data_IF_933544298118
#
_entry.id   IF_933544298118
#
_cell.length_a   1.000
_cell.length_b   1.000
_cell.length_c   1.000
_cell.angle_alpha   90.00
_cell.angle_beta   90.00
_cell.angle_gamma   90.00
#
_symmetry.space_group_name_H-M   'P 1'
#
loop_
_entity.id
_entity.type
_entity.pdbx_description
1 polymer ?
#
# COMPACT_ATOMS: atom_id res chain seq x y z
N UNK A 1 -10.44 15.03 13.75
CA UNK A 1 -9.67 15.23 12.55
C UNK A 1 -8.27 16.12 12.93
N UNK A 2 -7.35 15.47 13.20
CA UNK A 2 -6.24 16.53 13.85
C UNK A 2 -6.09 18.05 12.89
N UNK A 3 -6.26 17.89 11.72
CA UNK A 3 -6.26 19.13 10.66
C UNK A 3 -7.30 20.21 11.34
N UNK A 4 -8.18 19.57 11.98
CA UNK A 4 -9.22 21.02 12.28
C UNK A 4 -8.63 21.63 13.64
N UNK A 5 -8.25 20.63 14.21
CA UNK A 5 -7.59 21.48 15.68
C UNK A 5 -6.85 22.03 15.31
N UNK A 6 -5.63 21.72 14.81
CA UNK A 6 -4.44 22.46 14.00
C UNK A 6 -5.17 23.58 13.30
N UNK A 7 -6.32 24.05 12.63
CA UNK A 7 -6.41 24.84 11.81
C UNK A 7 -7.11 26.10 12.53
N UNK A 8 -7.67 25.66 13.77
CA UNK A 8 -7.69 26.73 14.84
C UNK A 8 -6.60 27.40 15.31
N UNK A 9 -5.54 26.43 16.10
CA UNK A 9 -4.63 26.79 16.51
C UNK A 9 -3.48 28.07 15.96
N UNK A 10 -3.72 27.53 14.44
CA UNK A 10 -2.65 27.97 13.88
C UNK A 10 -2.66 29.30 13.36
N UNK A 11 -4.72 29.26 13.13
CA UNK A 11 -5.04 30.29 12.28
C UNK A 11 -4.94 31.80 13.33
N UNK A 12 -4.81 31.71 15.00
CA UNK A 12 -4.03 32.27 16.08
C UNK A 12 -2.97 32.79 15.63
N UNK A 13 -2.13 32.37 15.10
CA UNK A 13 -0.65 32.35 15.29
C UNK A 13 -0.01 32.80 14.05
N UNK A 14 -0.10 34.46 13.84
CA UNK A 14 0.38 35.02 12.86
C UNK A 14 1.86 35.14 12.75
N UNK A 15 2.43 34.75 14.06
CA UNK A 15 4.28 34.65 13.99
C UNK A 15 4.84 32.69 12.96
N UNK A 16 3.72 32.34 13.14
CA UNK A 16 3.86 30.74 12.69
C UNK A 16 3.98 31.47 10.79
N UNK A 17 4.71 31.57 10.21
CA UNK A 17 5.12 32.09 8.30
C UNK A 17 5.45 30.78 8.14
N UNK A 18 5.84 30.19 8.17
CA UNK A 18 6.44 28.21 7.33
C UNK A 18 5.52 27.48 7.94
N UNK A 19 5.15 26.51 6.76
CA UNK A 19 4.39 25.27 7.13
C UNK A 19 5.18 24.43 6.43
N UNK A 20 5.50 23.10 6.55
CA UNK A 20 5.94 21.69 6.49
C UNK A 20 5.18 20.94 6.71
N UNK A 21 4.15 20.26 5.32
CA UNK A 21 3.34 19.28 5.44
C UNK A 21 4.09 17.91 5.14
N UNK A 22 4.44 17.18 5.80
CA UNK A 22 4.68 15.94 5.73
C UNK A 22 3.54 14.95 5.13
N UNK A 23 4.36 13.75 4.60
CA UNK A 23 3.50 12.62 4.04
C UNK A 23 2.30 13.64 2.83
N UNK A 24 2.78 14.44 2.40
CA UNK A 24 1.74 15.31 0.89
C UNK A 24 0.61 14.99 0.42
N UNK A 25 0.71 13.43 0.13
CA UNK A 25 -0.19 12.64 -0.54
C UNK A 25 -1.42 12.51 -0.18
N UNK A 26 -1.52 12.54 0.62
CA UNK A 26 -2.99 12.53 1.87
C UNK A 26 -4.03 14.18 1.28
N UNK A 27 -3.26 15.07 0.45
CA UNK A 27 -3.90 16.19 -0.04
C UNK A 27 -4.02 15.65 -1.27
N UNK A 28 -3.34 15.02 -2.50
CA UNK A 28 -3.65 15.22 -3.79
C UNK A 28 -5.21 14.83 -3.96
N UNK A 29 -6.26 14.88 -3.19
CA UNK A 29 -7.80 14.76 -3.75
C UNK A 29 -7.93 16.04 -2.97
N UNK A 30 -8.31 17.22 -4.12
CA UNK A 30 -8.84 18.45 -3.93
C UNK A 30 -10.37 18.75 -3.19
N UNK A 31 -11.26 17.34 -3.46
CA UNK A 31 -12.40 17.50 -3.10
C UNK A 31 -12.91 16.99 -1.66
N UNK A 32 -11.78 16.44 -1.02
CA UNK A 32 -11.84 16.15 0.48
C UNK A 32 -11.86 17.39 1.59
N UNK A 33 -12.44 17.34 2.12
CA UNK A 33 -12.52 18.12 3.65
C UNK A 33 -11.07 18.40 4.30
N UNK A 34 -10.19 17.49 4.71
CA UNK A 34 -9.02 17.76 4.91
C UNK A 34 -8.02 18.78 3.86
N UNK A 35 -8.21 18.45 2.50
CA UNK A 35 -7.69 19.69 1.57
C UNK A 35 -7.91 20.90 1.86
N UNK A 36 -9.51 21.04 1.99
CA UNK A 36 -10.27 22.18 1.64
C UNK A 36 -9.95 23.30 3.20
N UNK A 37 -9.70 22.58 4.76
CA UNK A 37 -9.33 22.96 5.23
C UNK A 37 -8.09 23.14 5.31
N UNK A 38 -6.55 22.25 4.95
CA UNK A 38 -5.61 22.88 4.46
C UNK A 38 -5.25 24.21 3.64
N UNK A 39 -6.24 24.22 2.55
CA UNK A 39 -6.14 25.17 1.92
C UNK A 39 -6.36 27.00 2.85
N UNK A 40 -7.41 26.42 3.40
CA UNK A 40 -7.69 27.79 4.17
C UNK A 40 -6.94 28.36 5.38
N UNK A 41 -6.51 27.33 5.79
CA UNK A 41 -4.80 27.36 7.24
C UNK A 41 -3.93 27.91 6.61
N UNK A 42 -3.03 27.52 5.03
CA UNK A 42 -2.28 27.91 4.42
C UNK A 42 -2.32 29.49 3.46
N UNK A 43 -3.58 29.53 3.09
CA UNK A 43 -3.34 30.68 2.72
C UNK A 43 -2.87 32.13 3.47
N UNK A 44 -2.77 31.81 4.94
CA UNK A 44 -2.23 33.24 5.45
C UNK A 44 -0.79 32.85 5.66
N UNK A 45 -0.08 31.81 5.14
CA UNK A 45 1.22 31.20 5.65
C UNK A 45 2.13 31.53 4.56
N UNK A 46 3.62 32.42 4.91
CA UNK A 46 4.47 33.02 3.56
C UNK A 46 5.16 31.66 2.83
N UNK A 47 5.28 30.67 3.43
CA UNK A 47 6.33 29.16 2.75
C UNK A 47 5.19 28.36 3.69
N UNK A 48 5.38 27.44 2.18
CA UNK A 48 4.83 26.32 2.30
C UNK A 48 5.84 25.23 1.41
N UNK A 49 6.27 23.88 2.19
CA UNK A 49 6.62 22.71 1.93
C UNK A 49 6.09 21.55 1.87
N UNK A 50 5.62 21.33 0.86
CA UNK A 50 5.06 19.21 1.08
C UNK A 50 6.18 18.88 0.61
N UNK A 51 6.54 17.71 1.43
CA UNK A 51 7.01 16.83 1.29
C UNK A 51 6.58 15.04 1.22
N UNK A 52 6.82 14.49 0.38
CA UNK A 52 6.20 12.85 0.02
C UNK A 52 7.35 12.48 -1.72
N UNK A 53 7.38 10.96 -0.68
CA UNK A 53 8.22 10.12 -1.82
C UNK A 53 7.17 9.65 -2.78
N UNK A 54 6.16 9.90 -2.88
CA UNK A 54 4.98 9.30 -4.16
C UNK A 54 4.17 10.76 -4.73
N UNK A 55 4.75 11.24 -5.00
CA UNK A 55 3.55 12.58 -5.27
C UNK A 55 2.35 12.44 -6.32
N UNK A 56 2.53 11.27 -7.02
CA UNK A 56 1.39 10.64 -7.95
C UNK A 56 1.18 8.93 -7.55
N UNK A 57 0.72 8.61 -7.08
CA UNK A 57 0.82 7.12 -6.68
C UNK A 57 -0.52 6.55 -7.39
N UNK A 58 -1.39 6.99 -7.88
CA UNK A 58 -2.64 6.65 -8.36
C UNK A 58 -2.20 7.07 -10.00
N UNK A 59 -1.89 7.99 -10.34
CA UNK A 59 -1.41 8.51 -11.53
C UNK A 59 -1.20 10.25 -11.86
N UNK A 60 -1.11 11.17 -12.86
CA UNK A 60 -0.72 11.80 -12.74
C UNK A 60 -1.97 13.00 -12.21
N UNK A 61 -3.17 12.77 -12.42
CA UNK A 61 -4.29 13.54 -11.89
C UNK A 61 -4.22 13.51 -10.01
N UNK A 62 -3.18 13.05 -9.25
CA UNK A 62 -3.05 13.13 -7.83
C UNK A 62 -2.28 14.62 -7.87
N UNK A 63 -1.06 15.13 -8.90
CA UNK A 63 -0.62 16.24 -8.74
C UNK A 63 -1.11 17.52 -8.46
N UNK A 64 -2.65 17.55 -8.89
CA UNK A 64 -3.09 18.66 -9.35
C UNK A 64 -3.58 18.96 -7.71
N UNK A 65 -4.19 18.26 -6.31
CA UNK A 65 -4.24 18.80 -5.31
C UNK A 65 -3.17 19.23 -5.01
N UNK A 66 -2.07 18.47 -4.49
CA UNK A 66 -0.88 19.17 -4.36
C UNK A 66 -0.54 20.46 -4.38
N UNK A 67 -0.32 20.48 -5.82
CA UNK A 67 -0.06 21.90 -6.22
C UNK A 67 -1.09 23.08 -6.86
N UNK A 68 -1.98 22.65 -6.11
CA UNK A 68 -3.47 23.41 -5.67
C UNK A 68 -2.61 24.14 -4.36
N UNK A 69 -2.18 23.59 -3.44
CA UNK A 69 -2.13 24.09 -2.05
C UNK A 69 -0.87 24.53 -2.35
N UNK A 70 0.59 24.46 -3.38
CA UNK A 70 1.83 25.21 -3.35
C UNK A 70 1.63 25.96 -4.21
N UNK A 71 1.03 26.49 -5.49
CA UNK A 71 1.46 27.16 -6.66
C UNK A 71 0.09 27.53 -6.84
N UNK A 72 -1.20 27.17 -6.68
CA UNK A 72 -2.52 27.46 -7.16
C UNK A 72 -3.00 26.71 -8.71
N UNK A 73 -1.81 25.94 -8.95
CA UNK A 73 -2.27 24.83 -10.14
C UNK A 73 -1.69 26.31 -11.46
N UNK A 74 -0.88 26.99 -10.83
CA UNK A 74 -0.43 28.23 -12.12
C UNK A 74 -1.75 29.10 -12.27
N UNK A 75 -2.72 28.89 -11.82
CA UNK A 75 -4.27 29.04 -12.32
C UNK A 75 -5.29 28.19 -13.01
N UNK A 76 -4.33 27.63 -13.56
CA UNK A 76 -5.11 26.27 -14.22
C UNK A 76 -6.55 25.31 -13.46
N UNK A 77 -7.67 25.80 -14.14
CA UNK A 77 -8.33 24.91 -13.42
C UNK A 77 -8.43 23.31 -13.59
N UNK A 78 -9.48 22.43 -12.59
CA UNK A 78 -9.10 20.89 -13.35
C UNK A 78 -9.26 20.15 -13.86
N UNK A 79 -10.39 20.81 -14.52
CA UNK A 79 -10.76 20.35 -15.99
C UNK A 79 -9.46 20.10 -17.36
N UNK A 80 -9.54 21.65 -17.22
CA UNK A 80 -8.45 21.87 -18.42
C UNK A 80 -6.77 20.94 -18.00
N UNK A 81 -6.55 20.69 -16.53
CA UNK A 81 -5.53 19.95 -16.41
C UNK A 81 -6.03 18.61 -16.58
N UNK A 82 -7.14 18.06 -16.44
CA UNK A 82 -7.60 16.77 -16.34
C UNK A 82 -7.66 16.10 -17.63
N UNK A 83 -7.89 16.85 -18.77
CA UNK A 83 -8.34 17.10 -20.34
C UNK A 83 -7.18 16.59 -20.93
N UNK A 84 -6.05 17.31 -20.45
CA UNK A 84 -4.60 17.54 -20.85
C UNK A 84 -3.74 16.33 -20.56
N UNK A 85 -3.73 15.85 -19.10
CA UNK A 85 -2.86 14.65 -19.01
C UNK A 85 -4.10 13.51 -18.98
N UNK A 86 -5.70 13.29 -19.46
CA UNK A 86 -6.12 12.21 -19.82
C UNK A 86 -6.33 11.88 -20.84
N UNK A 87 -6.76 10.55 -21.18
CA UNK A 87 -7.40 10.53 -22.63
C UNK A 87 -8.26 9.44 -21.75
N UNK A 88 -9.73 9.79 -22.36
CA UNK A 88 -11.09 9.00 -22.56
C UNK A 88 -10.69 8.05 -23.34
N UNK A 89 -11.19 6.48 -23.12
CA UNK A 89 -11.55 6.02 -23.99
C UNK A 89 -12.54 4.60 -23.59
N UNK A 90 -13.32 4.79 -22.52
CA UNK A 90 -14.73 4.60 -22.30
C UNK A 90 -15.93 5.32 -21.55
N UNK A 91 -17.24 5.12 -21.77
CA UNK A 91 -17.46 6.30 -20.42
C UNK A 91 -17.12 6.34 -18.79
N UNK A 92 -16.49 5.13 -18.62
CA UNK A 92 -15.64 4.52 -17.35
C UNK A 92 -14.39 4.57 -17.33
N UNK A 93 -13.30 4.79 -18.43
CA UNK A 93 -12.13 4.35 -18.01
C UNK A 93 -11.54 5.90 -18.88
N UNK A 94 -10.59 6.23 -17.93
CA UNK A 94 -9.75 6.98 -18.87
C UNK A 94 -8.19 6.18 -18.22
N UNK A 95 -7.33 6.75 -19.51
CA UNK A 95 -6.04 6.39 -19.37
C UNK A 95 -4.80 7.69 -19.36
N UNK A 96 -3.86 7.61 -18.86
CA UNK A 96 -3.44 8.80 -18.80
C UNK A 96 -2.53 8.70 -20.78
N UNK A 97 -2.59 10.14 -20.75
CA UNK A 97 -1.95 10.22 -22.31
C UNK A 97 -0.35 10.32 -22.11
N UNK A 98 0.43 10.28 -23.57
CA UNK A 98 2.00 10.23 -23.83
C UNK A 98 2.45 11.55 -23.07
N UNK A 99 3.37 11.44 -22.01
CA UNK A 99 4.05 12.82 -21.71
C UNK A 99 3.16 13.26 -20.63
N UNK A 100 2.21 12.51 -20.02
CA UNK A 100 1.30 13.05 -18.48
C UNK A 100 1.53 13.17 -17.46
N UNK A 101 3.23 12.20 -17.19
CA UNK A 101 3.89 12.32 -15.98
C UNK A 101 4.53 13.50 -16.03
N UNK A 102 5.00 14.12 -17.16
CA UNK A 102 5.71 15.00 -17.40
C UNK A 102 4.98 16.50 -17.25
N UNK A 103 3.85 16.14 -17.52
CA UNK A 103 2.76 16.99 -17.02
C UNK A 103 2.87 17.56 -15.90
N UNK A 104 2.56 16.64 -15.22
CA UNK A 104 2.41 16.66 -13.90
C UNK A 104 3.17 17.13 -13.33
N UNK A 105 4.77 16.75 -13.44
CA UNK A 105 6.08 16.94 -13.18
C UNK A 105 6.40 19.16 -12.80
N UNK A 106 5.55 19.23 -14.69
CA UNK A 106 5.71 20.77 -14.17
C UNK A 106 4.52 21.34 -13.69
N UNK A 107 3.64 20.52 -13.22
CA UNK A 107 2.27 21.46 -12.35
C UNK A 107 3.56 21.41 -10.85
N UNK A 108 3.80 20.53 -10.64
CA UNK A 108 4.26 20.58 -8.84
C UNK A 108 5.46 21.29 -9.12
N UNK A 109 6.12 22.42 -9.94
CA UNK A 109 7.22 23.05 -10.09
C UNK A 109 6.77 24.36 -8.92
N UNK A 110 7.66 24.98 -8.26
CA UNK A 110 9.11 24.38 -7.86
C UNK A 110 9.30 22.72 -6.93
N UNK A 111 9.73 22.17 -7.41
CA UNK A 111 10.35 20.62 -6.60
C UNK A 111 11.26 20.04 -7.30
N UNK A 112 11.38 19.77 -5.78
CA UNK A 112 13.49 18.95 -6.01
C UNK A 112 12.90 17.62 -5.35
N UNK A 113 13.86 16.70 -6.24
CA UNK A 113 13.74 15.39 -5.80
C UNK A 113 15.00 14.79 -5.50
N UNK A 114 15.34 14.10 -4.60
CA UNK A 114 15.96 13.53 -4.13
C UNK A 114 15.97 11.99 -4.15
N UNK A 115 16.86 10.75 -4.87
CA UNK A 115 16.43 9.88 -4.73
C UNK A 115 17.66 9.40 -3.46
N UNK A 116 17.39 8.01 -2.95
CA UNK A 116 17.86 7.58 -2.03
C UNK A 116 19.51 7.44 -2.10
N UNK A 117 19.85 6.50 -3.59
CA UNK A 117 20.69 6.20 -4.07
C UNK A 117 22.01 7.36 -4.32
N UNK A 118 21.75 8.84 -4.55
CA UNK A 118 22.13 9.81 -4.41
C UNK A 118 22.29 10.17 -3.48
N UNK A 119 22.00 10.11 -2.13
CA UNK A 119 22.24 10.50 -0.47
C UNK A 119 23.40 9.59 -0.14
N UNK A 120 23.18 8.55 0.28
CA UNK A 120 23.44 7.70 1.07
C UNK A 120 23.54 6.04 -0.12
N UNK A 121 24.97 5.30 0.44
CA UNK A 121 25.11 3.49 -0.02
C UNK A 121 24.21 3.06 1.55
N UNK A 122 23.36 2.13 0.60
CA UNK A 122 22.39 1.57 1.57
C UNK A 122 22.59 0.26 0.53
N UNK A 123 22.92 -0.99 1.54
CA UNK A 123 23.04 -2.48 1.49
C UNK A 123 21.85 -3.05 0.67
N UNK A 124 22.25 -3.96 -0.79
CA UNK A 124 21.46 -4.28 -1.53
C UNK A 124 19.73 -4.90 -1.22
N UNK A 125 18.96 -4.45 -1.77
CA UNK A 125 17.61 -5.22 -1.67
C UNK A 125 17.39 -5.74 -2.52
N UNK A 126 17.07 -7.28 -2.40
CA UNK A 126 16.33 -8.11 -3.67
C UNK A 126 15.25 -8.45 -3.91
N UNK A 127 13.94 -8.32 -4.55
CA UNK A 127 12.74 -8.71 -4.59
C UNK A 127 12.89 -10.03 -5.57
N UNK A 128 12.07 -10.99 -4.53
CA UNK A 128 11.54 -12.58 -4.74
C UNK A 128 10.84 -12.76 -4.51
N UNK A 129 9.49 -13.53 -6.23
CA UNK A 129 8.57 -14.03 -5.99
C UNK A 129 9.24 -15.37 -5.96
N UNK A 130 8.04 -16.21 -4.85
CA UNK A 130 8.18 -17.29 -4.19
C UNK A 130 6.65 -18.04 -4.84
N UNK A 131 6.31 -19.11 -5.80
CA UNK A 131 5.18 -19.52 -6.21
C UNK A 131 5.12 -20.58 -4.98
N UNK A 132 3.63 -20.53 -5.07
CA UNK A 132 3.49 -21.73 -3.72
C UNK A 132 1.75 -22.24 -4.52
N UNK A 133 1.40 -23.66 -3.78
CA UNK A 133 0.48 -24.20 -4.43
C UNK A 133 -0.93 -23.98 -3.69
N UNK A 134 -2.16 -23.44 -4.38
CA UNK A 134 -3.35 -24.01 -3.74
C UNK A 134 -3.35 -24.90 -2.76
N UNK A 135 -4.19 -25.42 -1.61
CA UNK A 135 -4.43 -26.23 -1.65
C UNK A 135 -5.95 -26.63 -2.03
N UNK A 136 -6.09 -28.13 -2.29
CA UNK A 136 -7.46 -28.71 -2.98
C UNK A 136 -8.37 -28.28 -2.47
N UNK A 137 -8.55 -27.51 -1.59
CA UNK A 137 -9.96 -26.69 -0.65
C UNK A 137 -10.14 -25.28 -1.31
N UNK A 138 -9.02 -24.83 -1.23
CA UNK A 138 -8.51 -23.54 -2.32
C UNK A 138 -8.76 -23.43 -3.49
N UNK A 139 -8.29 -24.47 -4.05
CA UNK A 139 -8.14 -24.46 -5.65
C UNK A 139 -9.78 -24.90 -5.91
N UNK A 140 -10.40 -25.51 -5.41
CA UNK A 140 -12.13 -25.56 -5.37
C UNK A 140 -12.73 -24.58 -5.06
N UNK A 141 -12.62 -23.69 -4.30
CA UNK A 141 -13.04 -22.25 -4.10
C UNK A 141 -12.90 -21.33 -5.16
N UNK A 142 -12.00 -21.14 -5.31
CA UNK A 142 -11.01 -20.11 -6.12
C UNK A 142 -11.73 -20.35 -7.54
N UNK A 143 -11.99 -21.55 -8.30
CA UNK A 143 -12.50 -22.15 -9.35
C UNK A 143 -14.01 -21.84 -9.56
N UNK A 144 -14.73 -22.20 -8.55
CA UNK A 144 -16.01 -21.78 -8.21
C UNK A 144 -16.10 -20.11 -8.42
N UNK A 145 -15.24 -19.52 -7.64
CA UNK A 145 -15.16 -18.01 -7.66
C UNK A 145 -15.34 -17.12 -8.81
N UNK A 146 -14.26 -18.38 -9.89
CA UNK A 146 -13.90 -17.19 -11.31
C UNK A 146 -14.77 -17.80 -11.68
N UNK A 147 -15.66 -18.69 -11.96
CA UNK A 147 -16.44 -19.43 -12.22
C UNK A 147 -18.17 -18.33 -12.63
N UNK A 148 -18.30 -18.39 -11.30
CA UNK A 148 -19.04 -17.22 -10.62
C UNK A 148 -19.02 -15.66 -11.26
N UNK A 149 -17.47 -15.18 -11.60
CA UNK A 149 -17.05 -13.92 -12.16
C UNK A 149 -17.10 -14.21 -13.55
N UNK A 150 -17.15 -15.02 -14.40
CA UNK A 150 -17.76 -15.61 -15.54
C UNK A 150 -19.30 -14.97 -15.69
N UNK A 151 -20.05 -15.70 -14.87
CA UNK A 151 -21.25 -15.71 -14.99
C UNK A 151 -21.86 -14.24 -14.91
N UNK A 152 -21.19 -13.52 -13.78
CA UNK A 152 -21.28 -11.95 -13.34
C UNK A 152 -21.12 -11.12 -14.80
N UNK A 153 -20.13 -11.16 -15.34
CA UNK A 153 -19.82 -10.56 -16.63
C UNK A 153 -20.35 -10.74 -17.65
N UNK A 154 -20.62 -12.28 -18.23
CA UNK A 154 -21.94 -12.36 -18.83
C UNK A 154 -23.12 -11.61 -19.16
N UNK A 155 -23.37 -10.91 -18.02
CA UNK A 155 -24.84 -10.64 -17.39
C UNK A 155 -24.63 -9.13 -17.72
N UNK A 156 -23.53 -8.19 -17.44
CA UNK A 156 -23.20 -6.63 -17.89
C UNK A 156 -21.75 -6.86 -17.46
N UNK A 157 -21.81 -5.12 -17.57
CA UNK A 157 -20.12 -4.72 -17.12
C UNK A 157 -19.70 -4.96 -15.95
N UNK A 158 -18.90 -4.99 -15.12
CA UNK A 158 -18.15 -5.37 -13.58
C UNK A 158 -17.83 -4.29 -13.59
N UNK A 159 -17.97 -3.01 -12.51
CA UNK A 159 -17.84 -2.12 -12.50
C UNK A 159 -16.36 -1.80 -11.38
N UNK A 160 -15.89 -1.21 -11.59
CA UNK A 160 -14.51 -0.82 -10.90
C UNK A 160 -14.60 -0.84 -8.91
N UNK A 161 -15.91 -0.83 -8.57
CA UNK A 161 -16.18 -1.09 -7.52
C UNK A 161 -16.48 -2.75 -7.14
N UNK A 162 -17.15 -3.44 -7.63
CA UNK A 162 -17.53 -4.88 -7.80
C UNK A 162 -16.10 -5.08 -8.22
N UNK A 163 -15.10 -4.99 -9.19
CA UNK A 163 -14.10 -5.52 -9.77
C UNK A 163 -13.22 -5.58 -8.25
N UNK A 164 -13.08 -4.33 -7.36
CA UNK A 164 -12.40 -4.38 -5.92
C UNK A 164 -12.75 -5.45 -4.99
N UNK A 165 -13.94 -5.23 -4.69
CA UNK A 165 -14.96 -6.61 -3.92
C UNK A 165 -13.96 -8.16 -4.22
N UNK A 166 -14.14 -8.08 -5.53
CA UNK A 166 -13.86 -9.98 -6.52
C UNK A 166 -12.39 -9.49 -6.06
N UNK A 167 -11.55 -8.76 -6.13
CA UNK A 167 -10.15 -9.03 -6.43
C UNK A 167 -10.17 -9.51 -4.70
N UNK A 168 -10.80 -8.85 -3.66
CA UNK A 168 -10.45 -9.11 -2.19
C UNK A 168 -10.83 -10.10 -1.96
N UNK A 169 -11.98 -11.10 -3.02
CA UNK A 169 -12.72 -12.10 -2.14
C UNK A 169 -11.25 -13.49 -2.60
N UNK A 170 -10.94 -13.23 -3.71
CA UNK A 170 -10.14 -14.05 -4.23
C UNK A 170 -8.57 -13.77 -3.71
N UNK A 171 -8.25 -13.30 -3.07
CA UNK A 171 -7.18 -13.02 -2.39
C UNK A 171 -7.30 -13.46 -0.88
N UNK A 172 -8.68 -13.26 -0.08
CA UNK A 172 -9.03 -13.86 1.24
C UNK A 172 -8.81 -15.58 0.81
N UNK A 173 -9.75 -16.25 -0.49
CA UNK A 173 -9.75 -17.71 -0.47
C UNK A 173 -7.84 -18.14 -0.47
N UNK A 174 -7.11 -16.97 -1.31
CA UNK A 174 -6.20 -17.56 -1.45
C UNK A 174 -5.07 -18.01 -0.72
N UNK A 175 -5.40 -16.27 0.96
CA UNK A 175 -4.51 -16.33 2.01
C UNK A 175 -5.67 -18.13 3.07
N UNK A 176 -6.57 -18.34 2.82
CA UNK A 176 -7.26 -19.26 3.68
C UNK A 176 -8.31 -18.79 4.60
N UNK A 177 -8.57 -17.39 4.35
CA UNK A 177 -9.38 -16.80 5.64
C UNK A 177 -10.37 -15.67 4.83
N UNK A 178 -11.78 -16.12 4.78
CA UNK A 178 -13.04 -15.48 3.44
C UNK A 178 -13.90 -14.78 4.77
N UNK A 179 -14.04 -13.39 4.68
CA UNK A 179 -15.44 -12.99 5.36
C UNK A 179 -16.53 -13.05 4.72
N UNK A 180 -17.42 -14.00 5.19
CA UNK A 180 -18.67 -14.22 4.84
C UNK A 180 -19.61 -12.66 4.70
N UNK A 181 -20.99 -12.79 4.14
CA UNK A 181 -21.97 -11.42 4.35
C UNK A 181 -22.18 -11.26 5.64
N UNK A 182 -21.88 -11.74 7.13
CA UNK A 182 -22.11 -10.89 8.13
C UNK A 182 -21.02 -10.88 9.28
N UNK A 183 -19.63 -10.72 8.21
CA UNK A 183 -18.37 -10.87 8.84
C UNK A 183 -17.93 -11.71 9.05
N UNK A 184 -18.40 -12.99 9.60
CA UNK A 184 -17.88 -14.40 9.61
C UNK A 184 -16.60 -14.84 8.97
N UNK A 185 -15.82 -15.56 9.73
CA UNK A 185 -14.42 -15.92 9.05
C UNK A 185 -14.97 -17.39 8.71
N UNK A 186 -14.37 -17.40 7.45
CA UNK A 186 -14.68 -18.79 6.85
C UNK A 186 -13.19 -19.46 6.82
N UNK A 187 -12.56 -20.37 7.30
CA UNK A 187 -11.22 -20.85 7.17
C UNK A 187 -11.18 -21.89 6.18
N UNK A 188 -10.30 -21.63 5.41
CA UNK A 188 -9.91 -22.30 4.20
C UNK A 188 -8.26 -23.06 4.19
N UNK A 189 -8.11 -24.36 4.13
CA UNK A 189 -7.21 -24.86 4.38
C UNK A 189 -6.18 -23.88 3.41
N UNK A 190 -4.86 -23.60 4.09
CA UNK A 190 -3.77 -22.96 3.42
C UNK A 190 -2.80 -24.24 3.72
N UNK A 191 -2.04 -24.41 4.18
CA UNK A 191 -1.15 -25.65 4.45
C UNK A 191 -0.08 -25.92 3.81
N UNK A 192 -0.19 -25.30 2.57
CA UNK A 192 0.88 -25.20 1.65
C UNK A 192 1.90 -23.79 1.75
N UNK A 193 1.00 -23.23 1.55
CA UNK A 193 1.01 -21.37 1.62
C UNK A 193 2.36 -20.92 3.57
N UNK A 194 1.38 -21.67 4.23
CA UNK A 194 2.29 -22.08 5.31
C UNK A 194 2.93 -22.49 5.83
N UNK A 195 3.43 -23.36 5.07
CA UNK A 195 4.62 -24.42 5.00
C UNK A 195 5.98 -23.84 4.26
N UNK A 196 5.47 -23.28 2.95
CA UNK A 196 6.36 -22.55 2.38
C UNK A 196 6.88 -20.92 3.02
N UNK A 197 6.08 -20.52 4.03
CA UNK A 197 6.20 -19.52 4.89
C UNK A 197 7.63 -19.26 6.02
N UNK A 198 7.38 -21.28 6.62
CA UNK A 198 7.82 -21.33 8.08
C UNK A 198 9.09 -21.66 7.39
N UNK A 199 9.28 -22.40 6.21
CA UNK A 199 10.28 -22.91 5.56
C UNK A 199 11.39 -22.18 4.83
N UNK A 200 10.99 -20.54 4.30
CA UNK A 200 11.27 -19.18 4.17
C UNK A 200 11.94 -18.89 5.97
N UNK A 201 11.35 -18.34 6.89
CA UNK A 201 11.56 -18.04 7.91
C UNK A 201 13.12 -18.98 8.42
N UNK A 202 12.92 -20.18 8.31
CA UNK A 202 13.52 -20.98 9.23
C UNK A 202 15.51 -20.66 8.40
N UNK A 203 15.14 -20.49 7.03
CA UNK A 203 16.05 -19.96 6.50
C UNK A 203 17.40 -18.69 6.72
N UNK A 204 15.84 -17.85 7.42
CA UNK A 204 16.65 -16.77 7.85
C UNK A 204 17.26 -15.96 9.39
N UNK A 205 18.17 -15.90 9.45
CA UNK A 205 19.17 -15.70 10.78
C UNK A 205 18.32 -14.49 11.09
N UNK A 206 18.08 -13.29 11.02
CA UNK A 206 17.67 -11.76 11.53
C UNK A 206 16.17 -12.07 11.81
N UNK A 207 15.77 -10.87 11.93
CA UNK A 207 14.72 -10.65 12.20
C UNK A 207 14.26 -10.40 10.88
N UNK A 208 12.58 -11.12 11.20
CA UNK A 208 11.50 -10.87 9.83
C UNK A 208 10.04 -10.20 9.96
N UNK A 209 9.92 -9.35 9.23
CA UNK A 209 8.50 -9.13 8.65
C UNK A 209 7.69 -9.79 8.07
N UNK A 210 6.54 -10.45 8.70
CA UNK A 210 5.29 -10.87 7.56
C UNK A 210 4.36 -10.06 7.74
N UNK A 211 3.76 -9.51 6.40
CA UNK A 211 2.81 -8.75 5.94
C UNK A 211 1.88 -9.49 4.98
N UNK A 212 0.49 -9.37 6.08
CA UNK A 212 -0.61 -10.24 5.25
C UNK A 212 -1.75 -8.66 5.18
N UNK A 213 -2.80 -8.55 3.90
CA UNK A 213 -3.43 -7.82 4.11
C UNK A 213 -4.58 -7.31 4.36
N UNK A 214 -5.21 -8.75 5.80
CA UNK A 214 -6.53 -8.90 6.23
C UNK A 214 -5.89 -9.36 7.66
N UNK A 215 -6.79 -8.69 8.26
CA UNK A 215 -6.61 -8.92 9.85
C UNK A 215 -6.85 -10.69 10.53
N UNK A 216 -8.05 -11.19 9.68
CA UNK A 216 -7.92 -12.61 10.40
C UNK A 216 -7.14 -13.13 9.84
N UNK A 217 -6.42 -13.07 8.61
CA UNK A 217 -5.18 -13.41 8.39
C UNK A 217 -4.13 -13.81 9.07
N UNK A 218 -3.89 -12.14 9.18
CA UNK A 218 -2.97 -11.41 10.88
C UNK A 218 -2.85 -12.45 12.04
N UNK A 219 -4.64 -12.52 12.56
CA UNK A 219 -4.50 -13.44 13.24
C UNK A 219 -4.27 -14.80 13.80
N UNK A 220 -4.47 -15.83 12.31
CA UNK A 220 -4.65 -17.14 11.49
C UNK A 220 -3.10 -17.34 11.75
N UNK A 221 -1.96 -16.23 11.05
CA UNK A 221 -0.33 -16.30 11.29
C UNK A 221 0.07 -16.61 12.48
N UNK A 222 -0.54 -15.21 13.21
CA UNK A 222 0.16 -15.34 14.56
C UNK A 222 0.24 -16.27 15.22
N UNK A 223 -1.33 -17.18 15.66
CA UNK A 223 -1.23 -18.34 16.11
C UNK A 223 -0.59 -19.44 15.56
N UNK A 224 -0.19 -19.27 14.61
CA UNK A 224 0.45 -21.03 14.01
C UNK A 224 1.85 -20.50 13.94
N UNK A 225 2.51 -19.72 14.07
CA UNK A 225 4.03 -18.75 13.71
C UNK A 225 4.53 -19.11 15.14
N UNK A 226 3.50 -18.80 16.50
CA UNK A 226 3.53 -18.62 17.72
C UNK A 226 4.02 -20.01 18.53
N UNK A 227 3.94 -21.13 17.37
CA UNK A 227 3.96 -22.74 18.17
C UNK A 227 5.90 -22.91 18.21
N UNK A 228 6.47 -21.79 16.97
CA UNK A 228 8.00 -21.89 16.90
C UNK A 228 8.43 -21.03 16.91
N UNK A 229 7.99 -20.00 17.14
CA UNK A 229 8.84 -18.75 16.88
C UNK A 229 8.11 -17.14 17.59
N UNK A 230 9.25 -16.60 18.43
CA UNK A 230 8.86 -15.44 19.38
C UNK A 230 7.91 -14.60 18.10
N UNK A 231 6.79 -14.15 18.49
CA UNK A 231 5.88 -13.31 17.32
C UNK A 231 4.98 -12.31 17.79
N UNK A 232 5.25 -11.31 17.36
CA UNK A 232 4.32 -9.89 18.11
C UNK A 232 3.51 -9.75 16.51
N UNK A 233 2.00 -9.24 17.05
CA UNK A 233 1.34 -8.42 15.93
C UNK A 233 1.34 -7.37 16.07
N UNK A 234 1.17 -6.54 14.54
CA UNK A 234 0.59 -4.93 14.57
C UNK A 234 -0.50 -4.92 13.48
N UNK A 235 -1.73 -4.51 14.19
CA UNK A 235 -2.66 -4.43 13.05
C UNK A 235 -3.39 -3.33 13.74
N UNK A 236 -4.92 -2.93 13.31
CA UNK A 236 -5.67 -2.11 13.73
C UNK A 236 -6.22 -2.07 15.08
N UNK A 237 -6.41 -2.88 15.81
CA UNK A 237 -6.74 -3.35 16.90
C UNK A 237 -5.68 -3.21 18.47
N UNK A 238 -4.35 -2.79 18.09
CA UNK A 238 -3.50 -2.85 18.47
C UNK A 238 -3.46 -1.23 19.13
N UNK A 239 -3.69 -0.50 20.25
CA UNK A 239 -3.71 0.29 20.60
C UNK A 239 -1.91 1.05 20.44
N UNK A 240 -2.34 2.44 20.08
CA UNK A 240 -0.76 2.96 19.53
C UNK A 240 0.34 2.94 20.72
N UNK A 241 0.01 2.88 21.70
CA UNK A 241 0.66 2.95 23.45
C UNK A 241 1.62 1.56 23.07
N UNK A 242 1.06 0.35 22.87
CA UNK A 242 1.36 -1.16 22.68
C UNK A 242 2.07 -1.38 21.29
N UNK A 243 1.80 -0.45 20.27
CA UNK A 243 2.40 -0.95 19.18
C UNK A 243 3.85 0.01 19.32
N UNK A 244 3.81 1.21 20.15
CA UNK A 244 5.07 1.66 20.23
C UNK A 244 6.53 1.02 21.00
N UNK A 245 5.84 -0.17 22.09
CA UNK A 245 6.36 -0.69 22.80
C UNK A 245 7.06 -2.30 22.49
N UNK A 246 6.02 -2.64 21.61
CA UNK A 246 6.22 -3.72 20.34
C UNK A 246 7.32 -3.58 19.34
N UNK A 247 7.78 -2.10 18.94
CA UNK A 247 8.69 -1.64 17.80
C UNK A 247 9.77 -1.15 18.60
N UNK A 248 9.75 -1.02 19.70
CA UNK A 248 11.34 -0.03 20.83
C UNK A 248 11.56 -2.27 21.17
N UNK A 249 11.10 -2.53 21.39
CA UNK A 249 11.60 -4.45 21.60
C UNK A 249 11.94 -5.04 20.65
N UNK A 250 11.18 -4.88 19.37
CA UNK A 250 11.70 -4.83 18.38
C UNK A 250 13.39 -4.72 17.74
N UNK A 251 12.92 -3.59 17.30
CA UNK A 251 14.58 -2.82 17.30
C UNK A 251 15.40 -2.96 18.30
N UNK A 252 15.06 -3.22 19.93
CA UNK A 252 16.82 -3.17 20.84
C UNK A 252 16.56 -4.45 21.15
N UNK A 253 16.01 -5.34 21.52
CA UNK A 253 16.07 -6.91 21.96
C UNK A 253 15.95 -8.67 20.96
N UNK A 254 16.42 -9.26 21.26
CA UNK A 254 16.71 -10.15 21.00
C UNK A 254 15.01 -10.78 20.56
N UNK A 255 14.21 -10.42 21.30
CA UNK A 255 12.60 -11.18 20.79
C UNK A 255 11.88 -9.38 20.96
N UNK A 256 10.85 -9.78 19.92
CA UNK A 256 10.21 -10.68 19.23
C UNK A 256 11.38 -10.68 17.94
N UNK A 257 11.29 -12.11 17.48
CA UNK A 257 12.02 -12.10 16.32
C UNK A 257 10.94 -12.13 15.05
N UNK A 258 9.87 -11.86 15.07
CA UNK A 258 8.87 -11.98 13.79
C UNK A 258 8.25 -11.06 14.40
N UNK A 259 7.62 -9.94 13.44
CA UNK A 259 6.46 -9.30 13.79
C UNK A 259 5.46 -9.90 11.89
N UNK A 260 4.31 -9.81 12.81
CA UNK A 260 3.21 -10.43 11.61
C UNK A 260 2.51 -9.01 11.55
N UNK A 261 2.23 -8.43 10.04
CA UNK A 261 1.21 -6.94 10.25
C UNK A 261 0.70 -6.75 9.44
N UNK A 262 -0.22 -5.83 9.10
CA UNK A 262 -1.23 -5.55 8.70
C UNK A 262 -0.53 -4.04 7.92
N UNK A 263 -0.32 -4.52 6.59
CA UNK A 263 0.91 -3.09 5.73
C UNK A 263 0.16 -1.77 5.83
N UNK A 264 -0.80 -1.56 6.12
CA UNK A 264 -1.51 -0.20 6.48
C UNK A 264 -1.57 0.15 7.57
N UNK A 265 -1.12 -0.08 8.66
CA UNK A 265 -0.76 -0.01 9.93
C UNK A 265 0.80 0.54 10.21
N UNK A 266 1.38 -0.22 9.28
CA UNK A 266 2.87 -0.22 9.18
C UNK A 266 3.29 1.08 7.91
N UNK A 267 1.99 2.04 7.75
CA UNK A 267 2.83 3.06 6.63
C UNK A 267 3.53 4.44 6.96
N UNK A 268 3.18 4.26 8.22
CA UNK A 268 3.92 5.80 8.81
C UNK A 268 4.78 5.77 9.90
N UNK A 269 6.19 6.34 9.03
CA UNK A 269 6.84 7.12 10.36
C UNK A 269 8.15 6.56 10.53
N UNK A 270 8.08 4.31 10.64
CA UNK A 270 8.99 3.98 11.45
C UNK A 270 9.80 3.27 10.93
N UNK A 271 11.32 3.49 11.72
CA UNK A 271 12.39 2.43 11.10
C UNK A 271 12.47 1.18 11.74
N UNK A 272 13.05 0.21 10.91
CA UNK A 272 12.98 -1.22 11.47
C UNK A 272 13.89 -1.89 11.02
N UNK A 273 15.18 -1.77 10.78
CA UNK A 273 16.51 -1.55 10.50
C UNK A 273 16.95 -3.14 11.11
N UNK A 274 16.07 -3.17 12.14
CA UNK A 274 16.64 -4.95 12.88
C UNK A 274 15.98 -5.97 11.94
N UNK A 275 15.26 -5.63 11.41
CA UNK A 275 14.85 -6.52 10.07
C UNK A 275 15.55 -7.08 8.57
N UNK A 276 15.93 -7.61 7.94
CA UNK A 276 16.53 -7.91 6.86
C UNK A 276 15.39 -8.12 5.94
N UNK A 277 14.65 -8.95 6.35
CA UNK A 277 13.78 -9.87 5.79
C UNK A 277 12.09 -9.19 5.63
N UNK A 278 11.73 -8.97 4.61
CA UNK A 278 10.00 -8.68 4.27
C UNK A 278 9.85 -9.85 3.68
N UNK A 279 8.64 -10.59 4.20
CA UNK A 279 7.98 -11.51 3.94
C UNK A 279 6.38 -11.03 3.39
N UNK A 280 6.07 -11.01 2.33
CA UNK A 280 4.65 -10.74 1.83
C UNK A 280 3.95 -12.02 1.85
N UNK A 281 3.10 -12.26 2.93
CA UNK A 281 1.88 -13.78 2.26
C UNK A 281 0.89 -13.57 1.80
N UNK A 282 0.83 -12.31 1.37
CA UNK A 282 -0.04 -12.12 0.22
C UNK A 282 -0.11 -10.24 -0.37
N UNK A 283 -0.57 -10.22 -1.42
CA UNK A 283 0.07 -8.73 -1.77
C UNK A 283 -0.95 -7.75 -1.45
N UNK A 284 -1.04 -6.34 -1.33
CA UNK A 284 -2.06 -5.51 -0.82
C UNK A 284 -2.30 -5.13 -2.24
N UNK A 285 -3.64 -4.14 -2.28
CA UNK A 285 -3.96 -3.95 -3.22
C UNK A 285 -3.61 -2.66 -2.97
N UNK A 286 -3.06 -1.47 -2.52
CA UNK A 286 -2.45 -0.35 -2.40
C UNK A 286 -1.21 0.03 -2.90
N UNK A 287 -0.98 0.40 -3.80
CA UNK A 287 0.73 0.93 -4.28
C UNK A 287 1.64 1.52 -2.99
N UNK A 288 0.85 2.66 -2.59
CA UNK A 288 1.31 3.38 -1.61
C UNK A 288 2.14 2.54 -0.59
N UNK A 289 1.16 1.66 0.40
CA UNK A 289 1.22 0.76 1.08
C UNK A 289 2.36 0.17 1.08
N UNK A 290 2.40 -0.39 -0.77
CA UNK A 290 3.51 -1.59 -0.53
C UNK A 290 4.74 -1.40 -0.60
N UNK A 291 4.85 -0.12 -1.49
CA UNK A 291 6.35 0.65 -0.89
C UNK A 291 6.75 1.24 -0.17
N UNK A 292 5.85 1.88 0.97
CA UNK A 292 5.83 2.40 2.38
C UNK A 292 6.47 1.23 3.10
N UNK A 293 5.61 0.02 3.01
CA UNK A 293 6.31 -1.21 4.29
C UNK A 293 7.59 -1.53 3.71
N UNK A 294 7.60 -1.62 2.24
CA UNK A 294 9.06 -2.18 1.92
C UNK A 294 9.74 -1.41 2.23
N UNK A 295 9.82 0.09 2.64
CA UNK A 295 10.74 1.09 2.44
C UNK A 295 10.76 0.96 4.27
N UNK A 296 10.43 0.26 4.99
CA UNK A 296 10.30 0.42 6.92
C UNK A 296 12.06 -0.43 6.91
N UNK A 297 12.60 -1.46 6.07
CA UNK A 297 13.69 -2.05 6.49
C UNK A 297 14.79 -1.18 5.46
N UNK A 298 14.72 -0.89 4.27
CA UNK A 298 15.35 -0.58 3.38
C UNK A 298 15.66 0.97 3.65
N UNK A 299 16.41 2.02 4.65
CA UNK A 299 16.61 3.10 5.54
C UNK A 299 17.69 3.10 5.86
N UNK A 300 18.26 4.37 6.03
CA UNK A 300 19.77 4.70 6.58
C UNK A 300 19.63 3.88 8.08
N UNK A 301 20.91 3.51 8.32
CA UNK A 301 20.70 2.56 9.42
C UNK A 301 20.90 0.84 8.85
N UNK A 302 20.20 0.63 8.07
CA UNK A 302 20.39 -0.39 7.32
C UNK A 302 22.02 -1.56 7.29
N UNK A 303 22.19 -2.23 8.34
CA UNK A 303 23.85 -2.93 7.65
C UNK A 303 23.62 -4.61 7.39
N UNK A 304 22.56 -4.75 6.83
CA UNK A 304 22.48 -6.07 5.98
C UNK A 304 21.78 -5.93 4.55
N UNK A 305 22.19 -7.16 4.07
CA UNK A 305 21.64 -6.61 2.73
C UNK A 305 19.79 -7.47 3.20
N UNK A 306 18.88 -6.76 2.20
CA UNK A 306 17.92 -7.32 2.56
C UNK A 306 16.89 -7.70 1.59
N UNK A 307 16.19 -8.77 1.73
CA UNK A 307 15.30 -9.93 0.84
C UNK A 307 13.99 -9.04 1.10
N UNK A 308 12.99 -8.59 0.16
CA UNK A 308 11.44 -8.92 0.27
C UNK A 308 11.13 -10.02 -0.98
N UNK A 309 10.67 -11.49 -0.11
CA UNK A 309 10.24 -12.06 -0.68
C UNK A 309 8.36 -11.69 -0.82
N UNK A 310 8.12 -12.29 -2.12
CA UNK A 310 6.32 -12.54 -2.57
C UNK A 310 5.90 -13.54 -2.33
N UNK A 311 5.01 -13.77 -1.78
CA UNK A 311 4.47 -15.64 -1.91
C UNK A 311 3.24 -15.39 -3.23
N UNK A 312 3.17 -16.32 -3.86
CA UNK A 312 1.94 -15.95 -4.95
C UNK A 312 1.79 -17.21 -5.10
N UNK A 313 0.28 -18.05 -5.24
CA UNK A 313 -0.34 -19.24 -5.46
C UNK A 313 -1.21 -18.83 -6.78
N UNK A 314 -1.76 -17.54 -7.36
CA UNK A 314 -2.30 -17.06 -8.35
C UNK A 314 -2.05 -16.46 -9.20
N UNK A 315 -2.74 -16.68 -10.56
CA UNK A 315 -2.28 -15.66 -11.34
C UNK A 315 -2.49 -14.39 -11.18
N UNK A 316 -3.59 -13.79 -10.09
CA UNK A 316 -3.98 -12.82 -10.06
C UNK A 316 -3.32 -11.76 -8.84
N UNK A 317 -2.92 -12.78 -8.34
CA UNK A 317 -1.38 -12.21 -7.15
C UNK A 317 -0.19 -11.76 -7.70
N UNK A 318 0.46 -12.98 -8.37
CA UNK A 318 1.28 -12.31 -9.63
C UNK A 318 1.44 -11.37 -10.35
N UNK A 319 0.19 -11.16 -10.86
CA UNK A 319 -0.32 -9.89 -11.76
C UNK A 319 -0.23 -8.69 -10.53
N UNK A 320 -0.96 -8.74 -9.91
CA UNK A 320 -1.00 -7.86 -8.14
C UNK A 320 0.27 -7.04 -8.24
N UNK A 321 1.56 -8.12 -7.97
CA UNK A 321 2.64 -7.89 -7.48
C UNK A 321 3.18 -7.22 -8.62
N UNK A 322 3.41 -7.88 -10.12
CA UNK A 322 3.86 -6.78 -10.81
C UNK A 322 3.43 -5.86 -10.92
N UNK A 323 2.14 -5.48 -11.39
CA UNK A 323 1.71 -4.14 -11.35
C UNK A 323 2.05 -3.04 -10.12
N UNK A 324 2.29 -3.39 -8.33
CA UNK A 324 2.78 -2.64 -7.53
C UNK A 324 3.98 -1.99 -7.75
N UNK A 325 4.84 -3.40 -8.24
CA UNK A 325 5.95 -2.75 -9.13
C UNK A 325 6.60 -1.68 -10.33
N UNK A 326 5.55 -1.67 -10.83
CA UNK A 326 5.38 -1.09 -11.86
C UNK A 326 4.35 -0.06 -11.94
N UNK A 327 4.20 0.53 -10.38
CA UNK A 327 3.21 1.40 -10.11
C UNK A 327 2.22 1.43 -10.36
N UNK A 328 1.39 0.63 -11.45
CA UNK A 328 0.26 0.18 -12.11
C UNK A 328 -1.05 0.29 -11.38
N UNK A 329 -2.38 0.97 -12.09
CA UNK A 329 -3.36 0.73 -11.66
C UNK A 329 -4.03 -0.78 -11.15
N UNK A 330 -4.62 -1.33 -10.39
CA UNK A 330 -5.58 -2.22 -10.34
C UNK A 330 -6.64 -2.34 -11.03
N UNK A 331 -7.11 -1.79 -11.75
CA UNK A 331 -8.48 -1.10 -12.29
C UNK A 331 -7.91 -2.20 -13.50
N UNK A 332 -9.11 -3.35 -14.06
CA UNK A 332 -9.83 -4.08 -15.08
C UNK A 332 -8.55 -5.11 -14.74
N UNK A 333 -7.62 -5.90 -13.65
CA UNK A 333 -7.19 -6.70 -13.73
C UNK A 333 -8.21 -7.90 -13.88
N UNK A 334 -9.41 -7.99 -13.06
CA UNK A 334 -10.38 -9.15 -12.65
C UNK A 334 -11.18 -9.86 -14.22
N UNK A 335 -10.80 -8.05 -14.97
CA UNK A 335 -11.65 -8.23 -16.33
C UNK A 335 -10.82 -9.04 -17.46
N UNK A 336 -9.30 -9.13 -17.01
CA UNK A 336 -8.31 -9.67 -17.98
C UNK A 336 -8.29 -10.87 -17.43
N UNK A 337 -8.57 -11.31 -15.98
CA UNK A 337 -8.46 -12.99 -14.93
C UNK A 337 -10.11 -13.47 -15.96
N UNK A 338 -10.82 -13.02 -16.09
CA UNK A 338 -12.72 -13.61 -17.13
C UNK A 338 -12.27 -13.76 -18.62
N UNK A 339 -11.23 -12.92 -18.91
CA UNK A 339 -11.24 -12.83 -20.64
C UNK A 339 -9.59 -14.35 -20.94
N UNK A 340 -9.05 -14.91 -19.79
CA UNK A 340 -8.47 -15.41 -20.02
C UNK A 340 -6.97 -14.98 -20.17
N UNK A 341 -6.99 -13.73 -20.32
CA UNK A 341 -5.63 -12.87 -20.16
C UNK A 341 -4.46 -13.00 -19.00
N UNK A 342 -4.80 -13.99 -17.99
CA UNK A 342 -4.51 -14.35 -16.95
C UNK A 342 -4.30 -15.77 -16.39
#
# INVERSE_FOLDING_TARGET
DGVEVLAKELAERPDIRMCIIDEASAYRNRTTERHRLARRLLASKDYLWLMTGTPTPNGPTDAYGMAKLVNNCFGEGWQSYHDRVMLKVSMYKWIPKAGAHEQAHKLLQPAVRFAISDCIDLPPCTVQARDVELSPAQAIAYKTMKKDLQIIAAKGPITAANEAVLRLKLLQISCGAVYGPNREIEHVDAAPRLKALKELMDQCSEKIIVFAPFTSVVHMLSRELRKNFSVEVINGEVPAKQRNEIFSKFMDTEHPRVLVADPGTMSHGLTLTAASTIIWYAPTDRTETYLQANKRIDRPGQVHATTIVQLAATPVEREIYRRLEANETMQGLILAMVKGKL
#
